data_IF_812972127288
#
_entry.id   IF_812972127288
#
_cell.length_a   1.000
_cell.length_b   1.000
_cell.length_c   1.000
_cell.angle_alpha   90.00
_cell.angle_beta   90.00
_cell.angle_gamma   90.00
#
_symmetry.space_group_name_H-M   'P 1'
#
loop_
_entity.id
_entity.type
_entity.pdbx_description
1 polymer ?
#
# COMPACT_ATOMS: atom_id res chain seq x y z
N UNK A 1 6.35 -9.81 1.00
CA UNK A 1 7.48 -8.92 1.00
C UNK A 1 8.64 -9.40 1.28
N UNK A 2 9.82 -9.88 0.84
CA UNK A 2 10.83 -10.26 1.98
C UNK A 2 11.79 -9.24 2.27
N UNK A 3 12.70 -9.28 2.96
CA UNK A 3 13.42 -7.92 3.46
C UNK A 3 14.04 -7.63 2.04
N UNK A 4 14.87 -6.67 2.39
CA UNK A 4 15.55 -5.93 1.23
C UNK A 4 14.75 -5.37 -0.46
N UNK A 5 13.40 -6.07 -0.29
CA UNK A 5 12.70 -5.33 -1.39
C UNK A 5 12.64 -3.71 -1.48
N UNK A 6 12.32 -3.36 -0.33
CA UNK A 6 12.00 -1.79 -0.11
C UNK A 6 13.60 -1.77 0.95
N UNK A 7 14.01 -0.74 0.84
CA UNK A 7 14.95 -0.21 2.36
C UNK A 7 14.69 0.30 3.40
N UNK A 8 14.61 -0.14 4.29
CA UNK A 8 14.45 0.31 6.01
C UNK A 8 12.96 -0.84 5.97
N UNK A 9 12.61 -1.79 5.38
CA UNK A 9 11.38 -2.70 5.63
C UNK A 9 12.18 -4.38 5.97
N UNK A 10 11.88 -4.90 6.87
CA UNK A 10 11.79 -6.56 6.99
C UNK A 10 10.76 -7.13 5.97
N UNK A 11 11.01 -8.24 6.45
CA UNK A 11 9.93 -9.14 6.16
C UNK A 11 8.72 -9.09 6.29
N UNK A 12 7.85 -8.75 5.52
CA UNK A 12 6.33 -8.80 5.86
C UNK A 12 5.08 -8.95 4.57
N UNK A 13 4.17 -8.53 4.72
CA UNK A 13 2.96 -8.43 3.94
C UNK A 13 3.09 -6.87 3.27
N UNK A 14 2.50 -6.50 2.23
CA UNK A 14 2.32 -5.29 1.91
C UNK A 14 0.81 -5.35 1.15
N UNK A 15 -0.25 -4.69 1.53
CA UNK A 15 -1.53 -4.53 1.23
C UNK A 15 -1.65 -2.99 0.37
N UNK A 16 -2.92 -3.30 -0.11
CA UNK A 16 -3.46 -2.38 -1.14
C UNK A 16 -4.99 -2.26 -0.53
N UNK A 17 -5.12 -1.10 0.23
CA UNK A 17 -6.35 -0.85 0.93
C UNK A 17 -7.61 0.41 -0.14
N UNK A 18 -8.19 -0.50 -0.64
CA UNK A 18 -8.96 0.46 -1.83
C UNK A 18 -9.65 1.50 -1.54
N UNK A 19 -10.15 1.39 0.06
CA UNK A 19 -10.75 2.75 0.54
C UNK A 19 -12.40 2.06 1.09
N UNK A 20 -12.75 2.53 2.15
CA UNK A 20 -14.71 2.45 2.89
C UNK A 20 -15.14 3.55 1.73
N UNK A 21 -16.04 3.14 1.27
CA UNK A 21 -17.52 3.65 1.21
C UNK A 21 -18.83 3.61 1.72
N UNK A 22 -19.03 2.96 2.86
CA UNK A 22 -19.77 2.87 3.90
C UNK A 22 -19.17 3.43 5.58
N UNK A 23 -18.72 4.23 5.45
CA UNK A 23 -17.91 4.98 7.32
C UNK A 23 -18.25 6.29 7.08
N UNK A 24 -18.95 7.08 8.15
CA UNK A 24 -18.74 8.35 8.52
C UNK A 24 -17.60 8.60 8.51
N UNK A 25 -16.82 8.72 8.75
CA UNK A 25 -15.31 8.59 8.53
C UNK A 25 -14.46 7.69 7.47
N UNK A 26 -14.12 8.32 6.41
CA UNK A 26 -13.52 7.35 5.57
C UNK A 26 -11.89 6.86 5.90
N UNK A 27 -11.66 5.64 5.18
CA UNK A 27 -10.76 4.93 6.17
C UNK A 27 -9.83 3.98 4.69
N UNK A 28 -8.72 3.78 4.99
CA UNK A 28 -7.60 3.16 3.29
C UNK A 28 -7.47 3.94 2.68
N UNK A 29 -7.03 3.66 1.08
CA UNK A 29 -7.20 4.91 0.20
C UNK A 29 -5.64 4.64 0.46
N UNK A 30 -4.80 3.52 0.17
CA UNK A 30 -3.49 3.36 0.80
C UNK A 30 -2.51 2.46 0.65
N UNK A 31 -1.65 2.24 0.35
CA UNK A 31 -0.55 1.17 0.49
C UNK A 31 0.28 0.92 1.63
N UNK A 32 -0.28 0.19 2.10
CA UNK A 32 0.56 -0.42 3.81
C UNK A 32 0.96 -1.66 3.49
N UNK A 33 2.11 -1.52 5.06
CA UNK A 33 3.22 -2.79 5.09
C UNK A 33 2.75 -3.21 6.44
N UNK A 34 2.44 -4.53 6.67
CA UNK A 34 2.64 -5.20 8.37
C UNK A 34 3.96 -5.86 8.54
N UNK A 35 4.72 -5.57 9.03
CA UNK A 35 5.53 -6.47 9.62
C UNK A 35 5.58 -7.66 9.97
N UNK A 36 6.31 -8.95 9.73
CA UNK A 36 5.64 -10.28 10.04
C UNK A 36 7.41 -10.98 10.64
N UNK A 37 6.93 -12.20 11.23
CA UNK A 37 7.71 -12.67 12.11
C UNK A 37 6.98 -14.09 12.35
N UNK A 38 8.28 -15.40 11.84
CA UNK A 38 7.44 -16.83 12.06
C UNK A 38 6.05 -17.05 11.30
N UNK A 39 5.87 -16.36 9.90
CA UNK A 39 4.67 -16.32 9.27
C UNK A 39 3.80 -15.77 9.74
N UNK A 40 3.52 -15.22 11.37
CA UNK A 40 2.69 -13.99 12.19
C UNK A 40 2.64 -12.71 11.62
N UNK A 41 1.74 -11.38 11.76
CA UNK A 41 2.00 -10.62 12.19
C UNK A 41 2.72 -10.27 13.69
N UNK A 42 3.95 -9.10 13.38
CA UNK A 42 4.36 -8.58 15.03
C UNK A 42 4.68 -7.60 14.95
N UNK A 43 3.75 -6.74 14.31
CA UNK A 43 3.43 -5.46 14.97
C UNK A 43 2.48 -4.82 14.06
N UNK A 44 2.53 -3.04 14.40
CA UNK A 44 1.60 -2.52 13.54
C UNK A 44 2.14 -1.88 12.24
N UNK A 45 1.00 -1.95 11.78
CA UNK A 45 0.74 -1.60 10.02
C UNK A 45 1.89 -0.28 9.86
N UNK A 46 2.46 -0.32 8.91
CA UNK A 46 3.04 1.32 8.45
C UNK A 46 2.80 1.53 6.76
N UNK A 47 2.45 3.10 6.73
CA UNK A 47 2.11 3.60 5.42
C UNK A 47 3.59 3.54 4.36
N UNK A 48 2.62 2.96 3.16
CA UNK A 48 4.08 3.10 2.21
C UNK A 48 3.77 4.22 1.31
N UNK A 49 2.49 4.57 0.49
CA UNK A 49 2.09 5.56 -0.26
C UNK A 49 0.52 5.89 0.58
N UNK A 50 0.35 6.93 0.78
CA UNK A 50 -0.88 7.26 1.56
C UNK A 50 -1.19 8.90 0.28
N UNK A 51 -2.49 9.36 0.97
CA UNK A 51 -2.99 10.60 -0.16
C UNK A 51 -4.04 10.41 -1.82
N UNK A 52 -4.42 8.98 -1.29
CA UNK A 52 -5.42 9.04 -2.38
C UNK A 52 -6.61 9.32 -2.18
N UNK A 53 -6.72 10.03 -0.85
CA UNK A 53 -8.22 10.37 -0.60
C UNK A 53 -8.04 12.03 -0.31
N UNK A 54 -8.95 12.93 -0.71
CA UNK A 54 -8.68 14.15 -0.84
C UNK A 54 -9.00 14.80 0.56
N UNK A 55 -8.40 15.57 1.67
CA UNK A 55 -8.64 15.91 3.19
C UNK A 55 -9.66 16.33 3.24
N UNK A 56 -10.73 16.90 2.50
CA UNK A 56 -12.32 17.00 2.80
C UNK A 56 -13.43 15.57 2.46
N UNK A 57 -12.46 14.54 1.95
CA UNK A 57 -13.06 13.06 1.60
C UNK A 57 -13.84 13.16 0.69
N UNK A 58 -14.21 13.90 -0.31
CA UNK A 58 -15.22 14.17 -1.43
C UNK A 58 -14.61 13.50 -2.55
N UNK A 59 -13.10 13.21 -2.72
CA UNK A 59 -13.27 12.90 -3.77
C UNK A 59 -11.84 11.90 -3.41
N UNK A 60 -11.99 10.77 -3.88
CA UNK A 60 -10.53 9.66 -4.52
C UNK A 60 -9.75 9.82 -5.38
N UNK A 61 -8.91 11.06 -5.26
CA UNK A 61 -7.67 10.37 -6.43
C UNK A 61 -6.85 9.63 -6.84
N UNK A 62 -7.32 8.19 -5.96
CA UNK A 62 -6.93 6.34 -6.49
C UNK A 62 -7.38 5.72 -5.11
N UNK A 63 -7.63 4.82 -5.69
CA UNK A 63 -7.35 3.39 -5.12
C UNK A 63 -7.62 2.32 -5.38
N UNK A 64 -5.95 1.91 -4.42
CA UNK A 64 -5.21 0.60 -4.33
C UNK A 64 -5.74 -0.40 -4.74
N UNK A 65 -5.01 -1.54 -5.79
CA UNK A 65 -5.94 -2.58 -5.48
C UNK A 65 -5.40 -3.80 -5.59
N UNK A 66 -4.49 -4.75 -6.62
CA UNK A 66 -4.00 -5.45 -6.43
C UNK A 66 -2.12 -5.18 -6.54
N UNK A 67 -1.57 -5.84 -5.73
CA UNK A 67 -0.06 -5.51 -5.61
C UNK A 67 0.99 -6.62 -5.70
N UNK A 68 1.97 -6.41 -6.66
CA UNK A 68 2.78 -7.65 -6.94
C UNK A 68 4.25 -7.01 -6.51
N UNK A 69 5.15 -7.82 -5.79
CA UNK A 69 6.96 -7.62 -6.09
C UNK A 69 6.82 -7.28 -7.73
N UNK A 70 7.70 -6.56 -8.17
CA UNK A 70 8.40 -5.91 -9.39
C UNK A 70 8.97 -6.97 -9.65
N UNK A 71 9.42 -7.17 -11.17
CA UNK A 71 10.50 -8.45 -11.70
C UNK A 71 11.81 -7.63 -11.20
N UNK A 72 12.27 -6.76 -10.85
CA UNK A 72 13.88 -6.49 -10.25
C UNK A 72 13.77 -6.86 -8.74
N UNK A 73 12.98 -7.41 -8.27
CA UNK A 73 12.57 -7.70 -6.69
C UNK A 73 13.10 -6.74 -5.96
N UNK A 74 12.99 -5.34 -6.56
CA UNK A 74 13.60 -4.18 -5.97
C UNK A 74 11.98 -2.94 -5.07
N UNK A 75 11.06 -3.15 -6.50
CA UNK A 75 10.33 -2.26 -6.31
C UNK A 75 9.05 -3.20 -6.02
N UNK A 76 7.62 -2.21 -5.39
CA UNK A 76 6.25 -2.83 -6.08
C UNK A 76 5.66 -2.39 -6.90
N UNK A 77 4.46 -2.69 -7.61
CA UNK A 77 3.84 -2.49 -8.26
C UNK A 77 2.41 -2.15 -7.98
N UNK A 78 1.20 -1.64 -8.20
CA UNK A 78 0.52 -1.46 -7.63
C UNK A 78 -0.88 -0.81 -8.15
N UNK A 79 -1.50 -1.52 -8.57
CA UNK A 79 -2.60 -1.12 -9.50
C UNK A 79 -3.85 0.40 -8.74
N UNK A 80 -3.96 1.08 -9.42
CA UNK A 80 -5.20 2.04 -8.84
C UNK A 80 -5.96 2.26 -9.76
N UNK A 81 -7.09 1.78 -9.80
CA UNK A 81 -8.23 1.83 -10.80
C UNK A 81 -8.97 3.10 -11.17
N UNK A 82 -9.04 3.72 -9.88
CA UNK A 82 -9.80 5.54 -9.99
C UNK A 82 -8.40 6.35 -10.85
N UNK A 83 -7.24 6.47 -10.57
CA UNK A 83 -6.49 7.00 -11.54
C UNK A 83 -5.70 6.20 -12.83
N UNK A 84 -6.25 4.85 -13.12
CA UNK A 84 -6.27 4.30 -14.15
C UNK A 84 -4.90 4.18 -14.46
N UNK A 85 -3.96 4.12 -13.64
CA UNK A 85 -2.13 3.74 -13.58
C UNK A 85 -2.04 2.94 -12.73
N UNK A 86 -0.91 2.20 -12.66
CA UNK A 86 0.27 1.56 -12.43
C UNK A 86 1.14 2.19 -11.54
N UNK A 87 1.36 2.18 -10.50
CA UNK A 87 2.23 3.10 -9.65
C UNK A 87 3.51 1.96 -9.35
N UNK A 88 4.63 2.25 -10.02
CA UNK A 88 5.74 1.64 -9.49
C UNK A 88 6.54 2.24 -8.02
N UNK A 89 6.63 1.90 -7.19
CA UNK A 89 7.34 2.25 -5.75
C UNK A 89 8.65 1.87 -5.49
N UNK A 90 9.62 2.52 -4.88
CA UNK A 90 10.65 2.23 -5.25
C UNK A 90 11.54 2.72 -3.82
N UNK A 91 12.65 2.13 -3.09
CA UNK A 91 13.43 3.37 -2.42
C UNK A 91 13.97 4.42 -2.62
N UNK A 92 14.04 5.20 -1.59
CA UNK A 92 15.03 6.04 -2.33
C UNK A 92 16.06 6.35 -2.05
#
# INVERSE_FOLDING_TARGET
>A
MPAGTLPGFPDGMVIGQHGSWNRSKLSGYKLVFIPFENGKPSGPGRDILSGFLSPDEKESYGRPVGVVIGPDKKSLLMADDVGNVIWRVTGA
#
